data_IF_048286666141
#
_entry.id   IF_048286666141
#
_cell.length_a   1.000
_cell.length_b   1.000
_cell.length_c   1.000
_cell.angle_alpha   90.00
_cell.angle_beta   90.00
_cell.angle_gamma   90.00
#
_symmetry.space_group_name_H-M   'P 1'
#
loop_
_entity.id
_entity.type
_entity.pdbx_description
1 polymer ?
#
# COMPACT_ATOMS: atom_id res chain seq x y z
N UNK A 1 11.23 -34.51 19.92
CA UNK A 1 11.12 -32.99 18.71
C UNK A 1 12.33 -31.96 19.42
N UNK A 2 12.90 -31.39 17.98
CA UNK A 2 14.30 -30.33 18.46
C UNK A 2 13.46 -28.33 18.30
N UNK A 3 14.03 -27.84 19.11
CA UNK A 3 13.50 -26.27 18.90
C UNK A 3 13.58 -25.88 17.70
N UNK A 4 14.61 -25.98 16.79
CA UNK A 4 14.04 -25.49 15.33
C UNK A 4 12.77 -25.84 14.90
N UNK A 5 12.75 -27.08 14.84
CA UNK A 5 11.29 -27.80 14.54
C UNK A 5 10.24 -27.24 15.11
N UNK A 6 9.61 -27.24 16.38
CA UNK A 6 8.27 -26.19 17.02
C UNK A 6 8.69 -25.11 16.56
N UNK A 7 9.97 -24.29 16.35
CA UNK A 7 9.97 -22.92 16.03
C UNK A 7 9.09 -22.66 14.13
N UNK A 8 9.34 -24.08 13.42
CA UNK A 8 8.92 -23.78 12.34
C UNK A 8 7.72 -24.28 12.11
N UNK A 9 6.83 -24.96 12.75
CA UNK A 9 5.37 -25.66 12.85
C UNK A 9 5.00 -24.04 13.65
N UNK A 10 4.98 -23.78 14.46
CA UNK A 10 4.13 -22.65 15.18
C UNK A 10 4.60 -21.19 14.24
N UNK A 11 5.08 -20.98 13.44
CA UNK A 11 5.86 -19.36 12.47
C UNK A 11 4.47 -19.07 12.37
N UNK A 12 3.42 -19.93 11.82
CA UNK A 12 1.83 -19.41 10.88
C UNK A 12 1.38 -18.94 12.06
N UNK A 13 1.26 -19.85 12.98
CA UNK A 13 0.57 -19.18 14.09
C UNK A 13 0.72 -18.20 14.89
N UNK A 14 1.98 -17.68 15.52
CA UNK A 14 2.74 -16.47 15.84
C UNK A 14 2.64 -15.18 14.65
N UNK A 15 2.39 -15.53 14.21
CA UNK A 15 2.23 -14.66 12.78
C UNK A 15 0.93 -14.47 13.22
N UNK A 16 0.02 -15.16 12.50
CA UNK A 16 -1.51 -14.73 12.77
C UNK A 16 -1.99 -14.19 13.94
N UNK A 17 -1.20 -14.45 15.30
CA UNK A 17 -1.52 -14.10 16.60
C UNK A 17 -1.26 -12.82 16.59
N UNK A 18 -0.28 -12.48 16.22
CA UNK A 18 0.19 -10.75 15.92
C UNK A 18 -0.18 -10.39 15.09
N UNK A 19 -0.95 -10.94 14.36
CA UNK A 19 -1.78 -9.53 13.28
C UNK A 19 -3.34 -9.21 14.18
N UNK A 20 -3.33 -10.63 14.83
CA UNK A 20 -4.86 -10.43 15.28
C UNK A 20 -4.79 -9.20 16.87
N UNK A 21 -3.56 -9.57 17.22
CA UNK A 21 -3.70 -8.54 18.62
C UNK A 21 -3.08 -7.04 17.82
N UNK A 22 -2.48 -7.11 17.00
CA UNK A 22 -2.14 -5.66 15.97
C UNK A 22 -3.10 -4.82 15.47
N UNK A 23 -3.81 -5.78 15.32
CA UNK A 23 -5.63 -5.08 14.63
C UNK A 23 -6.44 -4.79 15.81
N UNK A 24 -6.07 -4.82 17.60
CA UNK A 24 -6.59 -4.19 18.26
C UNK A 24 -7.53 -5.04 18.65
N UNK A 25 -7.97 -6.32 18.57
CA UNK A 25 -8.60 -7.20 18.38
C UNK A 25 -9.17 -7.69 20.27
N UNK A 26 -7.93 -7.86 20.74
CA UNK A 26 -7.85 -7.50 22.49
C UNK A 26 -8.99 -6.77 23.21
N UNK A 27 -8.95 -5.85 22.32
CA UNK A 27 -10.36 -4.57 23.24
C UNK A 27 -11.74 -4.11 22.56
N UNK A 28 -11.99 -5.66 21.50
CA UNK A 28 -12.98 -5.78 20.85
C UNK A 28 -14.18 -5.92 21.94
N UNK A 29 -14.38 -6.48 23.04
CA UNK A 29 -15.43 -6.70 24.03
C UNK A 29 -15.54 -5.05 24.36
N UNK A 30 -14.89 -4.51 25.13
CA UNK A 30 -15.00 -2.98 25.75
C UNK A 30 -15.78 -1.89 24.62
N UNK A 31 -15.61 -2.27 23.21
CA UNK A 31 -16.50 -1.83 22.23
C UNK A 31 -17.78 -2.85 21.82
N UNK A 32 -18.10 -3.58 22.18
CA UNK A 32 -19.08 -4.55 21.26
C UNK A 32 -20.36 -3.78 21.69
N UNK A 33 -20.67 -2.48 22.11
CA UNK A 33 -21.70 -2.55 22.55
C UNK A 33 -22.82 -1.35 21.05
N UNK A 34 -23.74 -2.00 20.82
CA UNK A 34 -24.24 -1.62 19.64
C UNK A 34 -24.52 -0.77 18.50
N UNK A 35 -23.72 0.60 19.73
CA UNK A 35 -24.56 1.98 19.45
C UNK A 35 -23.14 2.42 19.16
N UNK A 36 -21.92 1.71 19.49
CA UNK A 36 -20.37 1.96 19.13
C UNK A 36 -20.01 2.80 17.57
N UNK A 37 -19.34 3.88 17.91
CA UNK A 37 -18.95 4.25 16.26
C UNK A 37 -18.22 3.11 15.46
N UNK A 38 -17.87 1.99 16.21
CA UNK A 38 -16.73 1.22 15.45
C UNK A 38 -17.81 0.33 14.50
N UNK A 39 -18.90 0.07 14.55
CA UNK A 39 -20.06 -0.75 13.58
C UNK A 39 -20.47 0.01 12.25
N UNK A 40 -20.51 1.42 12.81
CA UNK A 40 -20.50 2.18 11.55
C UNK A 40 -19.03 2.34 10.63
N UNK A 41 -17.63 2.23 11.60
CA UNK A 41 -16.90 2.81 10.88
C UNK A 41 -16.31 1.27 9.81
N UNK A 42 -16.62 0.09 10.52
CA UNK A 42 -16.46 -1.23 9.94
C UNK A 42 -17.55 -1.42 8.51
N UNK A 43 -18.70 -0.87 8.59
CA UNK A 43 -19.87 -0.94 7.60
C UNK A 43 -19.22 0.18 6.67
N UNK A 44 -18.83 1.29 6.62
CA UNK A 44 -18.66 2.18 6.04
C UNK A 44 -17.08 2.59 5.43
N UNK A 45 -16.13 1.87 5.57
CA UNK A 45 -14.74 1.73 5.47
C UNK A 45 -14.58 1.17 4.33
N UNK A 46 -15.35 -0.15 3.77
CA UNK A 46 -14.48 -0.61 2.84
C UNK A 46 -15.45 -0.08 1.38
N UNK A 47 -16.36 0.57 1.81
CA UNK A 47 -17.14 1.55 0.62
C UNK A 47 -15.98 3.07 0.59
N UNK A 48 -15.50 3.39 1.44
CA UNK A 48 -14.30 5.03 1.37
C UNK A 48 -13.40 3.90 0.69
N UNK A 49 -12.65 3.44 0.94
CA UNK A 49 -11.77 1.99 0.85
C UNK A 49 -11.53 2.48 -0.99
N UNK A 50 -12.82 1.39 -1.13
CA UNK A 50 -13.04 1.44 -2.38
C UNK A 50 -13.30 2.74 -3.31
N UNK A 51 -13.46 3.71 -2.67
CA UNK A 51 -13.69 4.95 -3.99
C UNK A 51 -12.49 5.92 -3.81
N UNK A 52 -11.93 5.56 -2.99
CA UNK A 52 -10.25 6.07 -2.41
C UNK A 52 -9.66 5.28 -3.70
N UNK A 53 -9.53 3.74 -4.13
CA UNK A 53 -8.68 3.35 -5.13
C UNK A 53 -9.40 3.75 -6.37
N UNK A 54 -10.78 4.01 -6.36
CA UNK A 54 -11.25 4.64 -7.96
C UNK A 54 -11.42 5.59 -8.06
N UNK A 55 -11.07 6.44 -7.53
CA UNK A 55 -10.52 7.61 -7.65
C UNK A 55 -8.84 8.22 -8.07
N UNK A 56 -8.34 7.48 -6.79
CA UNK A 56 -6.88 7.54 -6.84
C UNK A 56 -5.69 6.56 -8.29
N UNK A 57 -6.34 5.56 -8.48
CA UNK A 57 -5.85 4.61 -9.47
C UNK A 57 -6.32 3.93 -10.23
N UNK A 58 -7.89 4.22 -10.51
CA UNK A 58 -8.25 4.08 -11.88
C UNK A 58 -8.95 4.77 -12.70
N UNK A 59 -9.12 5.90 -11.55
CA UNK A 59 -9.27 7.63 -12.71
C UNK A 59 -8.15 8.45 -12.71
N UNK A 60 -6.92 7.83 -12.18
CA UNK A 60 -5.54 8.66 -12.19
C UNK A 60 -5.07 9.53 -13.46
N UNK A 61 -5.16 10.90 -13.46
CA UNK A 61 -4.65 11.81 -14.49
C UNK A 61 -3.24 11.28 -15.36
N UNK A 62 -2.61 10.28 -14.06
CA UNK A 62 -0.80 10.16 -14.45
C UNK A 62 -1.15 8.22 -14.56
N UNK A 63 -0.29 8.03 -15.81
CA UNK A 63 -0.75 6.44 -15.74
C UNK A 63 0.13 5.65 -14.24
N UNK A 64 -0.45 4.55 -14.05
CA UNK A 64 0.28 3.82 -12.55
C UNK A 64 0.96 3.05 -13.31
N UNK A 65 1.95 3.30 -12.50
CA UNK A 65 3.45 2.32 -12.53
C UNK A 65 3.50 1.45 -11.65
N UNK A 66 4.50 0.23 -12.04
CA UNK A 66 4.59 -0.81 -11.08
C UNK A 66 3.83 -2.13 -11.70
N UNK A 67 3.84 -2.98 -11.43
CA UNK A 67 3.34 -4.64 -11.63
C UNK A 67 1.71 -4.22 -11.31
N UNK A 68 1.22 -3.78 -10.64
CA UNK A 68 -0.78 -3.53 -10.49
C UNK A 68 -1.06 -2.54 -11.56
N UNK A 69 -0.37 -1.21 -11.76
CA UNK A 69 -0.29 -0.60 -12.71
C UNK A 69 -0.16 -0.98 -14.23
N UNK A 70 0.54 -1.61 -14.83
CA UNK A 70 0.52 -2.59 -15.98
C UNK A 70 -0.25 -3.21 -16.21
N UNK A 71 -0.98 -4.09 -15.41
CA UNK A 71 -2.86 -4.84 -15.13
C UNK A 71 -3.97 -3.96 -15.19
N UNK A 72 -3.67 -2.45 -14.45
CA UNK A 72 -4.83 -1.69 -15.20
C UNK A 72 -4.60 -1.26 -16.36
N UNK A 73 -3.55 -0.62 -16.92
CA UNK A 73 -3.67 0.31 -17.75
C UNK A 73 -3.53 -0.39 -19.24
N UNK A 74 -3.52 -1.94 -18.95
CA UNK A 74 -3.52 -3.09 -20.34
C UNK A 74 -5.20 -3.24 -20.24
N UNK A 75 -5.81 -3.21 -18.84
CA UNK A 75 -7.50 -3.48 -18.69
C UNK A 75 -7.88 -2.33 -19.72
N UNK A 76 -7.79 -0.89 -18.78
CA UNK A 76 -8.55 0.20 -19.82
C UNK A 76 -7.97 0.77 -20.72
N UNK A 77 -6.79 0.43 -21.89
CA UNK A 77 -6.54 0.29 -23.19
C UNK A 77 -7.37 -0.49 -24.03
N UNK A 78 -8.05 -1.65 -23.73
CA UNK A 78 -9.07 -2.97 -24.06
C UNK A 78 -10.37 -2.06 -24.22
N UNK A 79 -10.43 -0.58 -23.59
CA UNK A 79 -12.10 0.14 -23.44
C UNK A 79 -11.84 1.22 -23.86
N UNK A 80 -12.40 1.83 -24.68
CA UNK A 80 -12.50 3.48 -25.38
C UNK A 80 -13.78 3.65 -24.83
N UNK A 81 -14.58 2.81 -24.18
CA UNK A 81 -15.80 3.27 -23.66
C UNK A 81 -15.58 3.31 -21.93
N UNK A 82 -14.95 4.12 -21.82
CA UNK A 82 -14.64 4.58 -20.23
C UNK A 82 -15.71 4.93 -19.37
N UNK A 83 -16.52 5.17 -19.66
CA UNK A 83 -17.79 5.95 -18.86
C UNK A 83 -18.63 5.12 -18.30
N UNK A 84 -19.25 4.19 -18.88
CA UNK A 84 -20.24 3.02 -18.87
C UNK A 84 -19.98 1.85 -18.28
N UNK A 85 -18.65 1.64 -18.19
CA UNK A 85 -17.97 0.19 -17.50
C UNK A 85 -17.62 0.69 -16.61
N UNK A 86 -16.96 1.63 -15.82
CA UNK A 86 -17.02 2.53 -14.82
C UNK A 86 -17.77 2.47 -13.42
N UNK A 87 -19.13 2.39 -14.26
CA UNK A 87 -20.04 2.50 -13.00
C UNK A 87 -20.25 1.02 -12.70
N UNK A 88 -20.81 0.01 -13.65
CA UNK A 88 -20.77 -1.60 -13.92
C UNK A 88 -19.38 -2.38 -13.21
N UNK A 89 -18.10 -1.18 -13.27
CA UNK A 89 -17.05 -2.27 -11.89
C UNK A 89 -17.24 -1.18 -11.29
N UNK A 90 -17.89 -0.22 -10.62
CA UNK A 90 -18.06 0.52 -9.54
C UNK A 90 -18.59 0.03 -8.03
N UNK A 91 -19.56 -0.81 -8.69
CA UNK A 91 -20.14 -1.27 -7.84
C UNK A 91 -19.79 -2.76 -7.44
N UNK A 92 -19.33 -3.92 -8.21
CA UNK A 92 -18.21 -4.83 -8.56
C UNK A 92 -17.01 -4.64 -7.56
N UNK A 93 -16.36 -3.34 -7.43
CA UNK A 93 -15.03 -3.07 -6.83
C UNK A 93 -15.53 -3.09 -5.10
N UNK A 94 -16.41 -2.46 -5.06
CA UNK A 94 -17.10 -1.92 -4.02
C UNK A 94 -17.14 -3.36 -3.39
N UNK A 95 -18.17 -4.03 -3.69
CA UNK A 95 -18.06 -5.33 -3.30
C UNK A 95 -16.97 -6.45 -3.20
N UNK A 96 -16.20 -6.70 -3.83
CA UNK A 96 -14.41 -6.69 -4.16
C UNK A 96 -14.12 -6.63 -2.43
N UNK A 97 -14.00 -4.72 -2.19
CA UNK A 97 -13.62 -4.71 -1.01
C UNK A 97 -14.29 -4.97 0.48
N UNK A 98 -15.69 -5.21 0.25
CA UNK A 98 -16.53 -5.57 1.08
C UNK A 98 -16.21 -7.54 1.82
N UNK A 99 -15.97 -7.99 0.35
CA UNK A 99 -15.10 -9.49 0.59
C UNK A 99 -13.56 -9.27 0.86
N UNK A 100 -12.56 -8.17 0.68
CA UNK A 100 -11.68 -8.08 1.58
C UNK A 100 -10.51 -8.99 0.04
N UNK A 101 -10.78 -9.12 -1.15
CA UNK A 101 -10.69 -9.55 -2.56
C UNK A 101 -9.80 -8.21 -2.80
N UNK A 102 -10.02 -6.94 -2.89
CA UNK A 102 -9.00 -5.99 -3.01
C UNK A 102 -8.81 -5.33 -1.47
N UNK A 103 -7.58 -4.39 -1.12
CA UNK A 103 -7.53 -3.33 -0.51
C UNK A 103 -7.10 -2.37 -1.14
N UNK A 104 -6.88 -1.08 -0.47
CA UNK A 104 -6.08 -0.13 -0.53
C UNK A 104 -5.38 0.96 0.82
N UNK A 105 -4.27 1.37 0.70
CA UNK A 105 -3.48 2.23 1.66
C UNK A 105 -2.88 3.13 0.75
N UNK A 106 -2.97 3.97 0.66
CA UNK A 106 -2.44 5.41 0.14
C UNK A 106 -0.79 5.25 0.61
N UNK A 107 0.07 5.63 0.39
CA UNK A 107 1.26 5.52 0.37
C UNK A 107 2.19 6.54 0.03
N UNK A 108 3.26 6.57 0.24
CA UNK A 108 4.76 7.49 -0.16
C UNK A 108 4.40 7.71 -1.53
N UNK A 109 4.54 6.22 -2.00
CA UNK A 109 4.72 6.31 -3.84
C UNK A 109 3.88 6.55 -4.50
N UNK A 110 2.29 6.27 -4.28
CA UNK A 110 1.02 6.15 -4.24
C UNK A 110 0.16 5.20 -3.66
N UNK A 111 -0.14 4.10 -3.58
CA UNK A 111 -1.25 3.23 -3.30
C UNK A 111 -0.56 1.52 -3.18
N UNK A 112 -1.06 0.95 -2.15
CA UNK A 112 -0.78 -0.54 -2.12
C UNK A 112 -2.06 -1.10 -2.11
N UNK A 113 -2.34 -2.02 -2.76
CA UNK A 113 -3.31 -2.97 -3.18
C UNK A 113 -3.46 -4.42 -2.08
N UNK A 114 -2.26 -4.79 -1.36
CA UNK A 114 -2.13 -5.43 -0.54
C UNK A 114 -3.28 -5.87 0.73
N UNK A 115 -4.20 -7.01 0.90
CA UNK A 115 -5.39 -6.95 2.04
C UNK A 115 -3.83 -7.74 2.90
N UNK A 116 -2.64 -8.34 2.70
CA UNK A 116 -2.24 -8.77 3.38
C UNK A 116 -0.63 -7.81 4.27
N UNK A 117 -0.43 -7.99 5.52
CA UNK A 117 0.58 -7.60 6.50
C UNK A 117 1.81 -7.27 5.45
N UNK A 118 2.80 -6.09 5.60
CA UNK A 118 3.51 -6.50 4.76
C UNK A 118 4.86 -5.66 5.72
N UNK A 119 5.70 -6.45 6.12
CA UNK A 119 7.08 -6.44 6.75
C UNK A 119 7.89 -5.30 6.14
N UNK A 120 8.38 -5.30 4.63
CA UNK A 120 8.63 -4.30 4.42
C UNK A 120 8.23 -2.47 4.51
N UNK A 121 7.05 -2.44 4.94
CA UNK A 121 6.21 -1.48 5.30
C UNK A 121 6.98 -0.93 6.58
N UNK A 122 6.63 -1.35 7.46
CA UNK A 122 7.67 -1.86 9.22
C UNK A 122 9.07 -1.25 9.00
N UNK A 123 9.43 -2.12 7.80
CA UNK A 123 10.80 -1.10 7.73
C UNK A 123 11.08 0.09 7.24
N UNK A 124 10.17 0.38 6.62
CA UNK A 124 10.22 2.22 5.66
C UNK A 124 10.61 1.78 4.47
N UNK A 125 11.13 0.85 3.84
CA UNK A 125 11.73 -0.18 2.92
C UNK A 125 10.74 0.60 1.23
N UNK A 126 11.10 2.02 1.01
CA UNK A 126 10.12 2.00 -0.22
C UNK A 126 10.39 1.34 -1.24
N UNK A 127 11.96 1.05 -1.56
CA UNK A 127 12.91 0.64 -2.59
C UNK A 127 11.87 -0.75 -2.55
N UNK A 128 11.32 -1.66 -1.86
CA UNK A 128 10.95 -2.80 -1.85
C UNK A 128 9.63 -3.03 -2.55
N UNK A 129 8.82 -1.51 -2.47
CA UNK A 129 7.54 -1.36 -3.32
C UNK A 129 7.82 -1.34 -4.62
N UNK A 130 8.98 -1.15 -5.09
CA UNK A 130 9.44 -0.69 -7.09
C UNK A 130 9.04 -2.55 -7.52
N UNK A 131 9.70 -3.30 -6.67
CA UNK A 131 9.40 -4.79 -7.10
C UNK A 131 8.11 -5.48 -6.64
N UNK A 132 7.28 -4.77 -6.04
CA UNK A 132 6.13 -5.65 -5.08
C UNK A 132 4.81 -5.23 -6.24
N UNK A 133 4.12 -6.37 -6.35
CA UNK A 133 3.10 -6.60 -7.41
C UNK A 133 1.59 -5.82 -6.79
N UNK A 134 1.33 -6.12 -5.56
CA UNK A 134 0.78 -4.85 -5.05
C UNK A 134 0.99 -3.38 -4.98
N UNK A 135 1.87 -2.95 -5.64
CA UNK A 135 2.42 -1.75 -5.41
C UNK A 135 1.72 -0.59 -6.71
N UNK A 136 0.95 0.24 -6.15
CA UNK A 136 0.49 1.17 -7.68
C UNK A 136 1.12 2.15 -7.15
N UNK A 137 2.16 2.73 -8.19
CA UNK A 137 3.45 3.83 -8.18
C UNK A 137 2.91 4.71 -9.24
N UNK A 138 2.85 5.66 -8.28
CA UNK A 138 2.57 7.18 -9.56
C UNK A 138 3.71 8.27 -9.43
N UNK A 139 4.48 8.55 -10.55
CA UNK A 139 5.39 9.24 -11.32
C UNK A 139 5.34 10.68 -10.03
N UNK A 140 4.55 11.27 -10.02
CA UNK A 140 4.46 12.21 -9.17
C UNK A 140 4.60 12.68 -7.21
N UNK A 141 4.47 11.19 -7.24
CA UNK A 141 4.74 11.01 -5.47
C UNK A 141 5.62 10.38 -5.23
N UNK A 142 6.75 10.52 -6.09
CA UNK A 142 8.27 9.71 -6.35
C UNK A 142 8.89 10.79 -6.54
N UNK A 143 8.43 12.19 -7.33
CA UNK A 143 9.41 13.15 -7.00
C UNK A 143 9.01 13.91 -6.05
N UNK A 144 7.73 14.30 -5.48
CA UNK A 144 7.30 14.26 -4.13
C UNK A 144 8.59 13.63 -3.35
N UNK A 145 8.37 12.72 -2.93
CA UNK A 145 9.23 11.81 -1.89
C UNK A 145 10.90 12.02 -2.50
N UNK A 146 11.49 11.98 -3.34
CA UNK A 146 12.83 12.27 -3.53
C UNK A 146 12.82 13.64 -2.71
N UNK A 147 11.79 14.67 -3.52
CA UNK A 147 12.45 16.15 -3.01
C UNK A 147 12.30 16.60 -1.45
N UNK A 148 11.51 15.67 -0.68
CA UNK A 148 11.27 15.50 0.62
C UNK A 148 12.51 14.87 1.31
N UNK A 149 12.90 14.33 0.49
CA UNK A 149 14.34 13.00 0.83
C UNK A 149 15.13 14.18 1.12
N UNK A 150 15.43 14.61 -0.32
CA UNK A 150 16.26 16.07 0.26
C UNK A 150 16.45 16.92 0.73
N UNK A 151 15.31 17.72 1.30
CA UNK A 151 15.06 18.15 2.53
C UNK A 151 15.10 17.91 3.78
N UNK A 152 15.27 16.46 4.08
CA UNK A 152 15.48 15.65 4.96
C UNK A 152 17.22 15.77 4.95
N UNK A 153 17.82 15.07 4.06
CA UNK A 153 19.13 14.71 4.16
C UNK A 153 19.40 16.66 4.04
N UNK A 154 19.50 17.89 3.76
CA UNK A 154 20.10 19.12 4.51
C UNK A 154 19.53 19.44 5.86
N UNK A 155 18.58 19.00 6.44
CA UNK A 155 18.68 19.23 8.13
C UNK A 155 19.87 18.44 9.12
N UNK A 156 20.34 17.31 8.06
CA UNK A 156 21.12 16.28 8.87
C UNK A 156 22.73 16.57 8.95
N UNK A 157 23.59 16.53 9.73
CA UNK A 157 24.47 16.72 10.16
C UNK A 157 25.56 15.85 8.89
N UNK A 158 26.33 15.54 8.29
CA UNK A 158 27.01 15.08 7.16
C UNK A 158 27.61 14.41 7.72
N UNK A 159 28.19 14.50 8.68
CA UNK A 159 29.48 13.74 9.85
C UNK A 159 28.41 12.56 10.15
N UNK A 160 27.21 12.28 10.36
CA UNK A 160 26.29 11.75 11.27
C UNK A 160 26.12 10.21 10.44
N UNK A 161 25.66 9.09 10.42
CA UNK A 161 25.56 7.93 10.55
C UNK A 161 24.03 7.69 9.79
N UNK A 162 22.88 8.66 10.12
CA UNK A 162 21.92 8.78 10.10
C UNK A 162 21.96 10.11 8.47
N UNK A 163 22.56 10.52 7.89
CA UNK A 163 23.09 11.13 6.87
C UNK A 163 23.42 10.12 5.69
N UNK A 164 24.36 9.29 6.19
CA UNK A 164 24.90 8.88 5.49
C UNK A 164 23.63 7.51 4.97
N UNK A 165 23.35 6.75 5.81
CA UNK A 165 21.66 6.03 5.81
C UNK A 165 21.21 6.67 4.72
N UNK A 166 20.55 7.94 5.07
CA UNK A 166 19.02 8.36 4.29
C UNK A 166 19.56 8.90 2.93
N UNK A 167 21.17 9.07 2.81
CA UNK A 167 22.01 9.36 1.46
C UNK A 167 21.56 8.23 0.44
N UNK A 168 22.02 6.99 0.88
CA UNK A 168 22.11 5.63 0.31
C UNK A 168 20.71 5.15 0.23
N UNK A 169 19.79 5.40 0.71
CA UNK A 169 18.50 5.18 0.36
C UNK A 169 17.80 6.63 -0.74
N UNK A 170 18.47 7.66 -0.73
CA UNK A 170 18.01 8.55 -1.63
C UNK A 170 18.68 8.31 -3.00
N UNK A 171 20.21 7.65 -3.38
CA UNK A 171 20.51 7.02 -4.06
C UNK A 171 19.95 5.79 -4.57
N UNK A 172 19.49 5.00 -3.95
CA UNK A 172 17.93 3.97 -4.14
C UNK A 172 17.17 4.43 -4.74
N UNK A 173 16.20 5.56 -4.52
CA UNK A 173 15.14 6.02 -4.99
C UNK A 173 14.91 6.91 -6.15
N UNK A 174 16.57 7.60 -6.32
CA UNK A 174 16.78 8.11 -7.28
C UNK A 174 16.87 7.31 -8.62
N UNK A 175 17.66 6.19 -8.63
CA UNK A 175 17.81 5.07 -9.86
C UNK A 175 16.36 4.33 -10.43
N UNK A 176 15.55 4.45 -9.05
CA UNK A 176 14.50 3.33 -9.27
C UNK A 176 13.53 4.63 -9.68
N UNK A 177 13.50 5.69 -9.52
CA UNK A 177 12.79 7.03 -9.90
C UNK A 177 13.04 7.27 -11.86
N UNK A 178 14.52 6.73 -11.78
CA UNK A 178 15.08 6.70 -13.41
C UNK A 178 14.39 5.68 -14.40
N UNK A 179 14.35 4.54 -13.43
CA UNK A 179 13.43 3.92 -14.03
C UNK A 179 12.15 3.39 -14.62
N UNK A 180 11.21 4.52 -13.55
CA UNK A 180 10.33 4.65 -13.71
C UNK A 180 9.46 5.59 -15.23
N UNK A 181 11.02 6.63 -15.53
CA UNK A 181 10.93 7.79 -16.27
C UNK A 181 10.81 7.03 -17.53
N UNK A 182 11.54 5.70 -17.86
CA UNK A 182 12.09 5.29 -18.98
C UNK A 182 11.25 4.55 -19.54
N UNK A 183 10.18 3.90 -18.62
CA UNK A 183 9.31 2.72 -18.90
C UNK A 183 8.09 3.64 -19.06
#
# INVERSE_FOLDING_TARGET
MSLPTLKRQLHHITREMTIYYSNGAGFSDLFNNPEHFMHELKKTKPKADALAYIYNVLLSDEPIKGAHGHHINNANNLHEANKIILLENRKKTVDMFKKGELAYTETALGACTSSAPCDKRLLRSFTACFSCPKAAIKSSKVDLLVSRQKQFLNRLDTSSIEYQTERKELEELLHLQKKINCS
#
